data_IF_089115833649
#
_entry.id   IF_089115833649
#
_cell.length_a   1.000
_cell.length_b   1.000
_cell.length_c   1.000
_cell.angle_alpha   90.00
_cell.angle_beta   90.00
_cell.angle_gamma   90.00
#
_symmetry.space_group_name_H-M   'P 1'
#
loop_
_entity.id
_entity.type
_entity.pdbx_description
1 polymer ?
#
# COMPACT_ATOMS: atom_id res chain seq x y z
N UNK A 1 -0.32 -18.63 1.98
CA UNK A 1 -0.96 -17.24 3.12
C UNK A 1 -1.46 -18.39 3.76
N UNK A 2 -1.26 -18.36 5.26
CA UNK A 2 -1.74 -18.47 6.66
C UNK A 2 -3.62 -18.03 6.53
N UNK A 3 -4.09 -18.48 7.89
CA UNK A 3 -5.34 -17.72 7.72
C UNK A 3 -5.33 -16.68 8.41
N UNK A 4 -4.35 -16.65 9.67
CA UNK A 4 -4.11 -15.67 10.30
C UNK A 4 -3.23 -14.75 9.31
N UNK A 5 -2.61 -14.72 8.34
CA UNK A 5 -1.98 -13.53 7.28
C UNK A 5 -3.23 -13.23 6.79
N UNK A 6 -3.96 -13.74 6.29
CA UNK A 6 -5.16 -13.15 5.66
C UNK A 6 -6.08 -12.28 6.77
N UNK A 7 -6.29 -13.00 7.69
CA UNK A 7 -6.66 -12.22 8.69
C UNK A 7 -6.03 -10.93 8.82
N UNK A 8 -5.08 -10.69 9.21
CA UNK A 8 -3.91 -9.57 9.45
C UNK A 8 -4.52 -8.41 8.44
N UNK A 9 -4.22 -9.51 7.01
CA UNK A 9 -3.84 -8.68 5.83
C UNK A 9 -5.25 -7.67 5.44
N UNK A 10 -6.20 -8.57 5.93
CA UNK A 10 -7.85 -7.69 6.15
C UNK A 10 -8.11 -6.67 6.60
N UNK A 11 -7.57 -6.87 7.97
CA UNK A 11 -8.03 -5.71 8.78
C UNK A 11 -7.06 -4.61 8.32
N UNK A 12 -5.31 -4.41 7.69
CA UNK A 12 -5.14 -3.97 7.65
C UNK A 12 -5.34 -2.91 5.92
N UNK A 13 -6.07 -3.90 5.04
CA UNK A 13 -6.80 -3.77 4.06
C UNK A 13 -7.79 -2.66 4.66
N UNK A 14 -9.27 -3.01 5.04
CA UNK A 14 -9.97 -2.73 5.45
C UNK A 14 -10.02 -1.14 6.10
N UNK A 15 -8.85 -1.46 7.04
CA UNK A 15 -8.13 0.10 7.95
C UNK A 15 -7.68 0.85 6.76
N UNK A 16 -7.04 0.58 5.67
CA UNK A 16 -6.79 1.62 4.37
C UNK A 16 -7.93 2.51 3.78
N UNK A 17 -8.57 1.55 3.49
CA UNK A 17 -10.24 2.22 2.86
C UNK A 17 -10.54 3.13 3.79
N UNK A 18 -10.77 3.12 5.47
CA UNK A 18 -11.48 3.52 5.95
C UNK A 18 -10.50 4.96 6.16
N UNK A 19 -9.34 4.65 6.58
CA UNK A 19 -8.46 5.80 6.38
C UNK A 19 -8.26 6.87 5.05
N UNK A 20 -8.39 6.29 3.87
CA UNK A 20 -8.77 6.33 2.83
C UNK A 20 -10.44 7.63 2.75
N UNK A 21 -11.17 7.13 3.35
CA UNK A 21 -12.75 7.73 3.46
C UNK A 21 -12.29 9.06 4.41
N UNK A 22 -11.30 9.32 5.30
CA UNK A 22 -11.30 10.15 6.15
C UNK A 22 -11.30 11.72 5.82
N UNK A 23 -11.04 11.70 4.86
CA UNK A 23 -10.46 13.15 4.13
C UNK A 23 -9.55 14.41 5.16
N UNK A 24 -8.60 13.74 5.62
CA UNK A 24 -7.83 14.34 6.95
C UNK A 24 -8.27 14.79 7.93
N UNK A 25 -10.10 14.20 8.79
CA UNK A 25 -10.44 14.21 9.66
C UNK A 25 -9.34 13.59 10.87
N UNK A 26 -9.30 13.93 11.91
CA UNK A 26 -8.13 14.07 12.93
C UNK A 26 -8.96 12.61 13.62
N UNK A 27 -10.49 13.40 14.33
CA UNK A 27 -10.91 11.78 15.04
C UNK A 27 -11.19 10.47 13.98
N UNK A 28 -11.61 10.74 12.28
CA UNK A 28 -12.47 9.62 11.84
C UNK A 28 -11.01 8.80 11.75
N UNK A 29 -9.58 9.17 12.02
CA UNK A 29 -8.04 8.54 11.86
C UNK A 29 -7.91 7.97 12.93
N UNK A 30 -8.13 8.77 13.95
CA UNK A 30 -8.18 7.69 15.14
C UNK A 30 -9.21 7.02 15.37
N UNK A 31 -10.41 6.97 15.19
CA UNK A 31 -11.20 6.23 15.54
C UNK A 31 -11.24 4.65 14.72
N UNK A 32 -10.27 5.04 12.91
CA UNK A 32 -9.88 4.18 12.31
C UNK A 32 -9.02 3.11 12.95
N UNK A 33 -7.83 4.20 13.42
CA UNK A 33 -7.02 3.27 14.06
C UNK A 33 -6.81 2.36 15.50
N UNK A 34 -7.87 3.11 16.18
CA UNK A 34 -9.33 2.06 16.81
C UNK A 34 -9.51 0.85 16.79
N UNK A 35 -10.02 0.87 15.63
CA UNK A 35 -10.75 -0.48 14.93
C UNK A 35 -9.74 -1.40 14.33
N UNK A 36 -8.94 -0.70 13.83
CA UNK A 36 -7.52 -1.77 13.54
C UNK A 36 -6.66 -2.46 14.55
N UNK A 37 -6.88 -1.51 15.68
CA UNK A 37 -6.54 -2.21 16.97
C UNK A 37 -7.01 -3.28 17.38
N UNK A 38 -8.51 -3.25 17.31
CA UNK A 38 -9.45 -4.11 17.48
C UNK A 38 -9.04 -5.36 16.99
N UNK A 39 -9.16 -5.18 15.23
CA UNK A 39 -9.43 -6.51 14.18
C UNK A 39 -8.09 -7.43 14.70
N UNK A 40 -6.58 -6.48 14.75
CA UNK A 40 -5.78 -7.45 15.08
C UNK A 40 -5.49 -7.70 15.82
N UNK A 41 -5.91 -7.36 17.11
CA UNK A 41 -6.22 -8.18 18.70
C UNK A 41 -7.13 -9.50 18.80
N UNK A 42 -8.26 -9.54 17.35
CA UNK A 42 -9.15 -10.14 17.22
C UNK A 42 -8.61 -11.79 16.68
N UNK A 43 -7.57 -10.86 15.45
CA UNK A 43 -6.60 -12.27 14.31
C UNK A 43 -5.59 -12.55 15.11
N UNK A 44 -4.86 -12.01 16.25
CA UNK A 44 -4.13 -12.92 17.32
C UNK A 44 -5.23 -13.97 17.81
N UNK A 45 -4.16 -15.45 17.33
CA UNK A 45 -4.78 -16.34 18.35
C UNK A 45 -4.63 -15.58 19.94
N UNK A 46 -5.25 -17.05 20.44
CA UNK A 46 -6.29 -16.69 22.20
C UNK A 46 -4.75 -17.48 22.75
N UNK A 47 -3.90 -16.41 23.48
CA UNK A 47 -2.74 -16.48 24.32
C UNK A 47 -2.59 -17.86 24.69
N UNK A 48 -3.32 -18.56 25.20
CA UNK A 48 -3.49 -20.12 25.14
C UNK A 48 -3.14 -21.02 24.57
N UNK A 49 -2.86 -20.84 23.42
CA UNK A 49 -2.80 -21.53 22.36
C UNK A 49 -1.07 -20.91 21.68
N UNK A 50 -0.39 -20.16 21.85
CA UNK A 50 0.83 -19.74 21.75
C UNK A 50 1.77 -20.07 22.92
N UNK A 51 2.37 -20.80 22.74
CA UNK A 51 3.65 -21.43 23.64
C UNK A 51 4.22 -20.10 23.13
N UNK A 52 4.52 -19.32 24.78
CA UNK A 52 5.46 -18.64 25.19
C UNK A 52 5.13 -17.05 24.09
N UNK A 53 4.76 -15.82 24.91
CA UNK A 53 4.65 -14.50 24.69
C UNK A 53 5.75 -14.20 23.19
N UNK A 54 6.70 -14.52 23.99
CA UNK A 54 7.97 -14.22 22.76
C UNK A 54 7.39 -14.52 21.45
N UNK A 55 7.02 -15.68 21.18
CA UNK A 55 6.19 -15.82 19.46
C UNK A 55 5.48 -15.36 18.86
N UNK A 56 4.67 -14.55 19.94
CA UNK A 56 3.39 -14.17 19.66
C UNK A 56 4.20 -12.30 19.27
N UNK A 57 5.02 -11.88 19.83
CA UNK A 57 6.27 -11.09 19.57
C UNK A 57 6.67 -10.55 18.55
N UNK A 58 7.27 -11.76 18.33
CA UNK A 58 8.33 -11.90 17.11
C UNK A 58 7.54 -12.39 15.85
N UNK A 59 6.12 -12.75 16.20
CA UNK A 59 5.19 -12.52 15.16
C UNK A 59 4.69 -11.59 14.73
N UNK A 60 4.29 -10.48 15.69
CA UNK A 60 4.11 -9.07 15.55
C UNK A 60 5.17 -8.35 14.88
N UNK A 61 6.51 -8.58 15.35
CA UNK A 61 7.63 -7.55 14.37
C UNK A 61 7.49 -8.15 13.26
N UNK A 62 7.87 -9.77 12.98
CA UNK A 62 7.42 -10.00 11.58
C UNK A 62 6.23 -9.42 10.62
N UNK A 63 5.28 -9.44 11.40
CA UNK A 63 4.24 -8.70 10.30
C UNK A 63 4.51 -7.13 9.90
N UNK A 64 5.03 -6.23 11.01
CA UNK A 64 5.28 -5.28 11.11
C UNK A 64 6.49 -5.17 9.94
N UNK A 65 7.31 -5.77 9.63
CA UNK A 65 8.69 -5.64 8.81
C UNK A 65 7.85 -6.19 7.40
N UNK A 66 7.11 -6.94 6.95
CA UNK A 66 6.45 -7.55 5.90
C UNK A 66 5.80 -6.26 5.50
N UNK A 67 5.02 -5.69 6.13
CA UNK A 67 3.82 -4.48 5.89
C UNK A 67 4.76 -3.49 5.91
N UNK A 68 5.92 -3.23 6.42
CA UNK A 68 6.89 -1.82 6.22
C UNK A 68 7.17 -1.94 4.84
N UNK A 69 8.00 -3.10 4.82
CA UNK A 69 8.59 -3.31 3.09
C UNK A 69 7.65 -3.25 2.26
N UNK A 70 6.49 -3.76 2.33
CA UNK A 70 5.41 -3.32 1.61
C UNK A 70 4.39 -1.69 1.08
N UNK A 71 4.79 -1.15 2.17
CA UNK A 71 4.97 0.23 2.20
C UNK A 71 5.93 0.82 1.45
N UNK A 72 7.07 0.50 1.94
CA UNK A 72 8.32 1.26 1.44
C UNK A 72 8.38 0.56 -0.06
N UNK A 73 7.98 -0.56 -0.81
CA UNK A 73 8.15 -0.59 -1.76
C UNK A 73 6.49 0.27 -2.83
N UNK A 74 5.38 0.26 -2.16
CA UNK A 74 4.72 1.06 -2.50
C UNK A 74 4.52 2.65 -2.86
N UNK A 75 5.55 3.00 -2.13
CA UNK A 75 6.29 4.99 -1.87
C UNK A 75 7.06 4.44 -2.86
N UNK A 76 7.88 3.76 -3.29
CA UNK A 76 9.00 3.93 -4.00
C UNK A 76 8.54 3.65 -5.97
N UNK A 77 7.46 2.90 -5.70
CA UNK A 77 6.38 2.70 -7.05
C UNK A 77 5.69 4.72 -7.25
N UNK A 78 4.98 4.71 -6.07
CA UNK A 78 4.63 6.42 -6.29
C UNK A 78 5.42 7.19 -6.77
N UNK A 79 6.99 7.52 -6.00
CA UNK A 79 7.74 8.31 -6.35
C UNK A 79 7.85 8.15 -8.17
N UNK A 80 8.06 6.55 -8.51
CA UNK A 80 8.52 6.21 -10.04
C UNK A 80 7.88 6.75 -10.64
N UNK A 81 6.40 6.86 -10.34
CA UNK A 81 4.88 7.02 -11.03
C UNK A 81 4.88 8.67 -10.82
N UNK A 82 5.14 9.45 -9.95
CA UNK A 82 5.25 10.61 -10.09
C UNK A 82 6.24 11.43 -11.01
N UNK A 83 7.81 11.05 -10.99
CA UNK A 83 8.44 11.02 -12.09
C UNK A 83 8.00 11.24 -13.30
N UNK A 84 7.52 10.07 -13.65
CA UNK A 84 6.76 9.64 -14.93
C UNK A 84 5.58 10.87 -15.56
N UNK A 85 5.05 11.21 -14.69
CA UNK A 85 3.73 11.77 -14.90
C UNK A 85 4.60 13.74 -14.88
N UNK A 86 5.30 13.91 -14.30
CA UNK A 86 6.14 15.20 -14.63
C UNK A 86 7.02 14.83 -15.44
N UNK A 87 7.63 14.00 -16.52
CA UNK A 87 7.86 14.43 -17.72
C UNK A 87 6.99 14.21 -18.71
N UNK A 88 5.44 14.04 -18.29
CA UNK A 88 4.20 13.66 -19.12
C UNK A 88 3.73 15.49 -19.71
N UNK A 89 3.62 16.41 -17.92
CA UNK A 89 3.31 17.76 -18.02
C UNK A 89 4.48 18.25 -18.99
N UNK A 90 5.50 18.21 -19.22
CA UNK A 90 6.30 18.37 -20.54
C UNK A 90 5.50 18.62 -21.91
N UNK A 91 5.01 17.20 -22.09
CA UNK A 91 4.73 16.89 -23.57
C UNK A 91 3.13 17.07 -23.41
N UNK A 92 1.77 17.33 -22.60
CA UNK A 92 0.78 18.28 -22.87
C UNK A 92 0.99 19.33 -23.49
N UNK A 93 1.84 20.20 -23.19
CA UNK A 93 1.74 21.28 -23.43
C UNK A 93 1.92 21.62 -24.81
N UNK A 94 2.67 20.56 -25.59
CA UNK A 94 2.59 20.06 -26.82
C UNK A 94 1.70 19.07 -27.45
N UNK A 95 1.56 19.22 -28.97
CA UNK A 95 0.08 18.69 -29.47
C UNK A 95 0.37 17.43 -29.75
N UNK A 96 -0.40 16.04 -29.45
CA UNK A 96 -0.60 14.90 -29.73
C UNK A 96 -0.47 14.29 -31.46
N UNK A 97 -1.12 15.37 -32.22
CA UNK A 97 -1.03 15.44 -33.71
C UNK A 97 0.49 14.97 -34.11
N UNK A 98 1.63 14.86 -33.77
CA UNK A 98 3.13 14.77 -33.93
C UNK A 98 3.20 13.38 -33.12
N UNK A 99 4.22 13.15 -34.64
CA UNK A 99 4.30 11.29 -34.09
C UNK A 99 5.25 10.97 -33.13
N UNK A 100 5.94 11.60 -32.91
CA UNK A 100 7.22 12.26 -31.60
C UNK A 100 6.09 11.76 -30.64
N UNK A 101 4.59 12.72 -30.34
CA UNK A 101 3.83 12.95 -29.01
C UNK A 101 3.10 11.54 -28.85
N UNK A 102 2.86 10.81 -30.04
CA UNK A 102 2.35 8.95 -29.79
C UNK A 102 3.56 7.96 -29.87
N UNK A 103 5.01 8.19 -29.93
CA UNK A 103 5.87 7.35 -29.46
C UNK A 103 5.81 7.89 -27.49
N UNK A 104 6.10 9.32 -27.45
CA UNK A 104 6.03 9.82 -25.90
C UNK A 104 5.31 9.03 -25.15
N UNK A 105 3.63 8.70 -25.16
CA UNK A 105 2.39 8.52 -25.28
C UNK A 105 2.38 6.68 -24.59
N UNK A 106 3.02 5.87 -25.81
CA UNK A 106 2.94 4.35 -25.88
C UNK A 106 4.10 4.19 -24.73
N UNK A 107 5.39 5.16 -24.76
CA UNK A 107 6.38 5.56 -23.99
C UNK A 107 5.96 4.80 -22.63
N UNK A 108 5.43 6.27 -22.25
CA UNK A 108 4.65 5.87 -20.64
C UNK A 108 3.72 5.17 -20.40
N UNK A 109 2.53 4.56 -21.28
CA UNK A 109 2.02 3.65 -20.99
C UNK A 109 2.88 1.74 -20.39
N UNK A 110 3.85 2.08 -21.21
CA UNK A 110 5.04 1.13 -20.71
C UNK A 110 6.01 1.21 -19.89
N UNK A 111 6.04 2.26 -19.16
CA UNK A 111 6.70 2.71 -17.85
C UNK A 111 5.89 2.61 -16.75
N UNK A 112 4.38 2.80 -17.38
CA UNK A 112 3.39 2.84 -15.81
C UNK A 112 3.24 1.13 -15.89
N UNK A 113 2.91 0.31 -16.63
CA UNK A 113 3.16 -1.04 -16.85
C UNK A 113 4.10 -1.71 -15.74
N UNK A 114 5.24 -1.62 -16.17
CA UNK A 114 6.53 -1.75 -15.26
C UNK A 114 6.49 -1.41 -13.80
N UNK A 115 6.23 0.00 -13.86
CA UNK A 115 6.12 0.52 -12.23
C UNK A 115 4.78 0.01 -11.41
N UNK A 116 3.72 -0.13 -12.43
CA UNK A 116 2.74 -1.38 -11.45
C UNK A 116 2.87 -3.06 -11.35
N UNK A 117 3.84 -3.66 -12.29
CA UNK A 117 4.29 -4.96 -12.10
C UNK A 117 5.43 -4.94 -11.15
N UNK A 118 6.09 -4.10 -11.02
CA UNK A 118 7.54 -3.85 -10.11
C UNK A 118 7.00 -3.93 -8.94
N UNK A 119 6.07 -2.73 -8.35
CA UNK A 119 5.94 -2.21 -7.16
C UNK A 119 4.86 -2.62 -5.93
N UNK A 120 3.57 -2.95 -7.45
CA UNK A 120 2.53 -3.70 -6.40
C UNK A 120 1.51 -4.99 -6.76
#
# INVERSE_FOLDING_TARGET
MTEFSKAVAGCIAEWGKRAAACNDSAECLEHSARQLRECLDAAFPDSKKVELESDKVNYMLSSIFFLANRLSKASQGLAEFDKVMSDIEKVGKASLEDGENRQLYIKFHKELDEILARYF
#
